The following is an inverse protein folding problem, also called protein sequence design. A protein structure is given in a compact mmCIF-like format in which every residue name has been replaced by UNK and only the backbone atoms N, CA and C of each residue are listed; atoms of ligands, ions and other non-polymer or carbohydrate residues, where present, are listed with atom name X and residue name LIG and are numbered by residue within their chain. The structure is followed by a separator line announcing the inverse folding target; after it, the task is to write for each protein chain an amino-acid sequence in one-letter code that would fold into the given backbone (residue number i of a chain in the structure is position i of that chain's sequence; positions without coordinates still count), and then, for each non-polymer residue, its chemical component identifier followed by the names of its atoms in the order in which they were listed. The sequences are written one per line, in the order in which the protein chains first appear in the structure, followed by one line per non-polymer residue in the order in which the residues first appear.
data_IF_044992109732
#
_entry.id   IF_044992109732
#
_cell.length_a   1.000
_cell.length_b   1.000
_cell.length_c   1.000
_cell.angle_alpha   90.00
_cell.angle_beta   90.00
_cell.angle_gamma   90.00
#
_symmetry.space_group_name_H-M   'P 1'
#
loop_
_entity.id
_entity.type
_entity.pdbx_description
1 polymer ?
#
# COMPACT_ATOMS: atom_id res chain seq x y z
N UNK A 1 20.91 -8.92 5.40
CA UNK A 1 21.53 -7.15 4.62
C UNK A 1 23.12 -6.72 4.39
N UNK A 2 23.62 -6.86 3.39
CA UNK A 2 24.95 -6.27 3.33
C UNK A 2 25.19 -5.01 3.28
N UNK A 3 25.78 -4.11 4.42
CA UNK A 3 25.99 -2.81 4.10
C UNK A 3 26.36 -2.56 2.70
N UNK A 4 27.12 -2.96 2.03
CA UNK A 4 27.20 -2.55 0.29
C UNK A 4 25.29 -2.43 -0.38
N UNK A 5 24.67 -2.67 0.44
CA UNK A 5 23.37 -2.18 -0.43
C UNK A 5 22.83 -1.02 -0.48
N UNK A 6 23.12 -0.27 0.92
CA UNK A 6 22.75 1.15 1.72
C UNK A 6 24.00 1.87 1.11
N UNK A 7 25.28 1.50 1.05
CA UNK A 7 26.39 2.61 0.54
C UNK A 7 25.78 2.47 -0.89
N UNK A 8 25.73 1.76 -2.03
CA UNK A 8 25.09 2.00 -3.32
C UNK A 8 23.90 2.81 -3.59
N UNK A 9 22.80 2.77 -2.94
CA UNK A 9 21.73 3.96 -3.01
C UNK A 9 22.38 5.03 -2.58
N UNK A 10 23.09 5.29 -1.71
CA UNK A 10 23.68 6.70 -1.08
C UNK A 10 24.72 7.31 -2.57
N UNK A 11 25.30 6.19 -2.90
CA UNK A 11 25.85 6.96 -4.19
C UNK A 11 25.51 7.40 -5.71
N UNK A 12 23.54 7.37 -5.79
CA UNK A 12 23.33 7.61 -7.03
C UNK A 12 22.23 8.64 -6.68
N UNK A 13 22.13 8.98 -5.54
CA UNK A 13 21.48 10.18 -5.26
C UNK A 13 19.93 10.11 -5.29
N UNK A 14 19.68 8.83 -5.79
CA UNK A 14 18.09 8.61 -6.12
C UNK A 14 17.40 7.92 -4.43
N UNK A 15 18.01 7.94 -3.91
CA UNK A 15 17.33 7.44 -2.79
C UNK A 15 17.51 7.17 -1.64
N UNK A 16 17.96 8.02 -0.40
CA UNK A 16 18.43 7.98 0.72
C UNK A 16 17.75 7.08 1.62
N UNK A 17 18.05 6.15 2.11
CA UNK A 17 17.46 4.85 3.72
C UNK A 17 16.89 6.12 4.34
N UNK A 18 15.41 5.05 4.44
CA UNK A 18 14.48 6.25 5.30
C UNK A 18 15.40 6.49 6.76
N UNK A 19 15.10 7.04 7.61
CA UNK A 19 15.06 8.11 8.66
C UNK A 19 13.97 8.37 9.33
N UNK A 20 13.79 8.05 10.28
CA UNK A 20 12.58 8.31 10.92
C UNK A 20 12.98 9.62 11.57
N UNK A 21 12.30 10.59 10.79
CA UNK A 21 12.18 11.54 11.21
C UNK A 21 10.52 12.39 11.71
N UNK A 22 10.37 13.00 12.55
CA UNK A 22 8.87 13.41 13.05
C UNK A 22 8.20 14.01 12.13
N UNK A 23 8.04 14.02 10.55
CA UNK A 23 7.00 14.43 9.71
C UNK A 23 6.61 13.13 9.65
N UNK A 24 5.28 13.54 9.25
CA UNK A 24 4.22 12.62 8.77
C UNK A 24 4.37 11.64 7.43
N UNK A 25 4.42 10.87 7.31
CA UNK A 25 4.46 10.27 5.72
C UNK A 25 2.69 10.04 5.15
N UNK A 26 2.54 10.57 3.84
CA UNK A 26 1.15 10.27 3.34
C UNK A 26 1.26 9.76 2.16
N UNK A 27 0.46 8.44 1.81
CA UNK A 27 0.44 7.33 0.65
C UNK A 27 -1.40 7.42 0.41
N UNK A 28 -1.31 7.31 -1.01
CA UNK A 28 -2.49 7.59 -1.78
C UNK A 28 -2.98 5.73 -2.35
N UNK A 29 -3.60 5.33 -1.40
CA UNK A 29 -4.20 3.54 -2.09
C UNK A 29 -4.78 4.39 -3.51
N UNK A 30 -4.53 3.69 -4.55
CA UNK A 30 -4.75 3.96 -5.39
C UNK A 30 -6.21 3.58 -5.87
N UNK A 31 -6.80 4.30 -7.03
CA UNK A 31 -7.84 4.10 -7.29
C UNK A 31 -7.91 2.85 -7.69
N UNK A 32 -8.20 1.64 -7.88
CA UNK A 32 -8.12 0.39 -8.72
C UNK A 32 -9.27 -0.50 -9.44
N UNK A 33 -10.26 0.29 -9.28
CA UNK A 33 -11.86 0.22 -9.48
C UNK A 33 -12.70 1.10 -9.54
N UNK A 34 -13.45 1.24 -10.46
CA UNK A 34 -14.72 2.24 -10.91
C UNK A 34 -15.12 3.10 -9.11
N UNK A 35 -15.16 2.05 -8.62
CA UNK A 35 -15.15 2.40 -6.57
C UNK A 35 -14.84 1.74 -6.04
N UNK A 36 -13.94 2.01 -5.10
CA UNK A 36 -13.02 1.54 -3.87
C UNK A 36 -14.22 1.40 -2.72
N UNK A 37 -15.36 1.73 -2.49
CA UNK A 37 -16.46 1.74 -2.08
C UNK A 37 -17.77 0.74 -2.11
N UNK A 38 -18.34 -0.19 -1.55
CA UNK A 38 -19.48 -1.15 -2.73
C UNK A 38 -20.98 -0.04 -2.32
N UNK A 39 -20.75 0.92 -3.56
CA UNK A 39 -21.51 1.71 -3.22
C UNK A 39 -21.91 2.37 -5.08
N UNK A 40 -22.95 2.36 -5.71
CA UNK A 40 -22.92 2.19 -7.13
C UNK A 40 -23.36 3.94 -7.23
N UNK A 41 -23.24 4.62 -6.27
CA UNK A 41 -23.32 6.60 -6.15
C UNK A 41 -22.15 6.70 -6.20
N UNK A 42 -21.00 6.15 -5.49
CA UNK A 42 -19.52 6.69 -5.68
C UNK A 42 -18.95 5.79 -6.81
N UNK A 43 -19.86 4.72 -7.82
CA UNK A 43 -19.38 4.50 -8.98
C UNK A 43 -19.66 5.52 -10.25
N UNK A 44 -20.75 5.48 -9.82
CA UNK A 44 -21.41 7.13 -11.06
C UNK A 44 -20.56 8.41 -11.13
N UNK A 45 -19.95 8.49 -9.68
CA UNK A 45 -19.49 9.86 -9.63
C UNK A 45 -18.30 9.88 -9.84
N UNK A 46 -17.18 8.79 -10.15
CA UNK A 46 -16.00 8.31 -10.18
C UNK A 46 -15.14 8.36 -11.59
N UNK A 47 -14.05 9.05 -12.37
CA UNK A 47 -13.92 8.77 -13.47
C UNK A 47 -13.52 7.61 -14.31
N UNK A 48 -13.64 7.14 -15.38
CA UNK A 48 -13.60 6.08 -16.13
C UNK A 48 -12.32 5.36 -15.47
N UNK A 49 -12.11 4.22 -14.47
CA UNK A 49 -10.97 3.75 -14.18
C UNK A 49 -9.71 3.26 -15.31
N UNK A 50 -10.74 2.51 -16.41
CA UNK A 50 -9.78 2.27 -17.81
C UNK A 50 -9.18 2.86 -18.51
N UNK A 51 -9.80 4.71 -18.08
CA UNK A 51 -8.75 5.31 -19.04
C UNK A 51 -7.72 5.75 -18.31
N UNK A 52 -6.48 5.63 -18.86
CA UNK A 52 -5.05 6.00 -18.49
C UNK A 52 -5.21 7.84 -18.44
N UNK A 53 -5.34 8.34 -18.77
CA UNK A 53 -5.73 9.99 -18.49
C UNK A 53 -6.21 9.85 -17.51
N UNK A 54 -7.20 9.63 -16.83
CA UNK A 54 -7.78 9.62 -15.79
C UNK A 54 -6.36 9.79 -14.71
N UNK A 55 -5.72 8.69 -14.49
CA UNK A 55 -4.96 8.28 -14.06
C UNK A 55 -3.78 9.52 -13.86
N UNK A 56 -2.90 9.51 -14.80
CA UNK A 56 -2.16 10.09 -15.41
C UNK A 56 -2.26 11.32 -14.40
N UNK A 57 -3.61 12.39 -14.82
CA UNK A 57 -4.11 13.30 -14.59
C UNK A 57 -3.94 13.15 -12.75
N UNK A 58 -4.74 12.13 -12.01
CA UNK A 58 -4.62 12.18 -10.64
C UNK A 58 -2.95 12.36 -10.13
N UNK A 59 -2.51 11.55 -10.88
CA UNK A 59 -0.98 11.32 -10.45
C UNK A 59 -0.55 12.37 -10.45
N UNK A 60 -0.56 13.13 -11.39
CA UNK A 60 0.48 14.67 -11.33
C UNK A 60 0.04 15.42 -9.66
N UNK A 61 -1.38 15.63 -10.05
CA UNK A 61 -2.22 16.52 -8.71
C UNK A 61 -1.88 15.70 -7.67
N UNK A 62 -2.01 14.30 -7.06
CA UNK A 62 -1.20 13.52 -5.73
C UNK A 62 0.15 14.05 -5.85
N UNK A 63 0.89 13.88 -6.15
CA UNK A 63 2.60 14.50 -6.56
C UNK A 63 2.40 16.05 -6.53
N UNK A 64 1.69 16.84 -6.89
CA UNK A 64 1.73 18.19 -6.65
C UNK A 64 0.92 18.50 -5.50
N UNK A 65 0.41 17.81 -4.70
CA UNK A 65 -0.41 17.86 -3.35
C UNK A 65 0.45 18.13 -2.21
N UNK A 66 1.78 16.88 -2.58
CA UNK A 66 2.85 16.96 -1.14
C UNK A 66 2.96 15.39 -0.86
N UNK A 67 2.36 14.29 -1.85
CA UNK A 67 1.87 12.70 -1.23
C UNK A 67 3.15 11.86 -1.32
N UNK A 68 3.92 11.07 -0.83
CA UNK A 68 4.79 10.52 -0.89
C UNK A 68 4.81 9.42 -1.65
N UNK A 69 4.00 9.06 -1.79
CA UNK A 69 3.96 7.81 -2.67
C UNK A 69 2.37 7.45 -2.63
N UNK A 70 2.29 6.30 -3.67
CA UNK A 70 1.11 5.42 -4.42
C UNK A 70 1.23 4.24 -4.19
N UNK A 71 0.10 3.83 -3.26
CA UNK A 71 -0.04 2.00 -3.31
C UNK A 71 -0.97 1.51 -4.06
N UNK A 72 -0.73 0.72 -5.39
CA UNK A 72 -1.35 0.15 -6.63
C UNK A 72 -1.81 -1.21 -5.87
N UNK A 73 -2.96 -1.21 -5.50
CA UNK A 73 -3.52 -2.80 -5.03
C UNK A 73 -3.47 -3.10 -6.41
N UNK A 74 -3.53 -4.75 -5.72
CA UNK A 74 -3.75 -5.45 -7.19
C UNK A 74 -4.60 -6.36 -6.12
N UNK A 75 -5.58 -7.62 -7.40
CA UNK A 75 -5.90 -8.54 -6.82
C UNK A 75 -6.67 -9.60 -7.98
N UNK A 76 -6.62 -11.02 -8.06
CA UNK A 76 -7.34 -11.76 -9.46
C UNK A 76 -8.70 -11.92 -9.58
N UNK A 77 -9.78 -12.03 -8.57
CA UNK A 77 -10.89 -12.16 -8.71
C UNK A 77 -11.62 -10.96 -7.99
N UNK A 78 -12.69 -10.94 -8.57
CA UNK A 78 -13.95 -9.80 -7.71
C UNK A 78 -14.91 -10.91 -6.67
N UNK A 79 -15.14 -10.47 -5.79
CA UNK A 79 -15.95 -10.69 -4.54
C UNK A 79 -17.22 -11.50 -4.70
N UNK A 80 -17.82 -10.84 -5.63
CA UNK A 80 -19.04 -11.60 -6.30
C UNK A 80 -19.70 -10.95 -7.36
N UNK A 81 -20.61 -11.19 -8.47
CA UNK A 81 -21.12 -10.53 -9.21
C UNK A 81 -21.85 -9.29 -9.25
N UNK A 82 -22.49 -9.35 -8.20
CA UNK A 82 -23.21 -7.90 -7.45
C UNK A 82 -21.88 -6.82 -7.68
N UNK A 83 -20.81 -7.28 -7.28
CA UNK A 83 -19.78 -6.34 -6.56
C UNK A 83 -19.15 -5.91 -8.10
N UNK A 84 -19.20 -6.48 -8.93
CA UNK A 84 -18.49 -6.55 -10.58
C UNK A 84 -19.64 -5.64 -11.22
N UNK A 85 -20.95 -5.77 -10.91
CA UNK A 85 -22.38 -5.22 -11.59
C UNK A 85 -21.93 -3.79 -11.03
N UNK A 86 -21.43 -3.38 -9.84
CA UNK A 86 -21.80 -1.69 -9.38
C UNK A 86 -20.56 -1.32 -10.00
N UNK A 87 -19.71 -2.14 -10.15
CA UNK A 87 -18.00 -1.80 -10.49
C UNK A 87 -16.85 -1.46 -9.25
N UNK A 88 -17.58 -1.95 -8.14
CA UNK A 88 -16.45 -2.74 -7.05
C UNK A 88 -15.71 -4.10 -7.46
N UNK A 89 -14.21 -3.47 -7.62
CA UNK A 89 -13.41 -4.75 -7.48
C UNK A 89 -13.24 -4.76 -8.85
N UNK A 90 -13.90 -4.98 -10.07
CA UNK A 90 -13.72 -5.43 -11.52
C UNK A 90 -14.28 -3.87 -12.52
N UNK A 91 -14.02 -3.74 -13.28
CA UNK A 91 -13.12 -3.87 -14.06
C UNK A 91 -12.03 -3.19 -12.81
N UNK A 92 -10.31 -3.90 -13.04
CA UNK A 92 -9.52 -3.25 -12.18
C UNK A 92 -8.47 -2.97 -12.76
N UNK A 93 -7.71 -2.28 -12.08
CA UNK A 93 -6.04 -2.15 -12.92
C UNK A 93 -5.43 -2.72 -11.98
N UNK A 94 -4.01 -3.37 -12.77
CA UNK A 94 -3.17 -4.28 -12.93
C UNK A 94 -1.81 -3.64 -12.22
N UNK A 95 -1.60 -3.61 -10.56
CA UNK A 95 -0.48 -2.92 -9.91
C UNK A 95 0.41 -2.67 -10.57
N UNK A 96 1.27 -3.83 -11.31
CA UNK A 96 2.79 -4.04 -11.78
C UNK A 96 2.54 -2.75 -13.24
N UNK A 97 1.38 -3.47 -13.89
CA UNK A 97 1.19 -2.61 -15.24
C UNK A 97 0.80 -0.97 -15.16
N UNK A 98 0.10 -0.77 -14.30
CA UNK A 98 -0.42 0.98 -13.82
C UNK A 98 0.78 1.67 -13.12
N UNK A 99 1.90 0.59 -12.35
CA UNK A 99 2.57 1.26 -12.29
C UNK A 99 3.64 2.22 -12.96
N UNK A 100 3.77 1.86 -14.52
CA UNK A 100 4.87 2.83 -15.18
C UNK A 100 4.29 4.04 -15.86
N UNK A 101 3.18 3.65 -16.35
CA UNK A 101 2.88 5.46 -16.41
C UNK A 101 2.46 6.14 -15.43
N UNK A 102 2.33 5.84 -14.03
CA UNK A 102 2.70 6.27 -13.25
C UNK A 102 3.81 7.21 -12.88
N UNK A 103 4.67 6.31 -12.80
CA UNK A 103 6.25 6.84 -12.94
C UNK A 103 6.31 7.24 -13.96
N UNK A 104 6.16 7.41 -14.75
CA UNK A 104 6.21 8.32 -16.16
C UNK A 104 5.43 9.89 -16.81
N UNK A 105 4.55 9.91 -15.34
CA UNK A 105 3.93 11.17 -15.07
C UNK A 105 4.31 11.72 -14.49
N UNK A 106 4.82 11.05 -13.29
CA UNK A 106 5.56 11.76 -12.13
C UNK A 106 7.04 12.17 -11.76
N UNK A 107 7.56 12.72 -11.27
CA UNK A 107 9.17 13.08 -11.47
C UNK A 107 9.65 12.50 -9.36
N UNK A 108 8.97 12.18 -8.67
CA UNK A 108 9.27 12.75 -7.28
C UNK A 108 8.31 11.31 -6.76
N UNK A 109 7.33 10.81 -6.93
CA UNK A 109 5.93 10.43 -6.19
C UNK A 109 6.71 8.57 -6.34
N UNK A 110 6.63 8.52 -5.05
CA UNK A 110 7.15 6.44 -5.08
C UNK A 110 5.89 5.73 -5.34
N UNK A 111 6.02 4.84 -5.77
CA UNK A 111 5.06 4.32 -6.74
C UNK A 111 5.33 2.72 -5.74
N UNK A 112 4.14 2.25 -5.32
CA UNK A 112 4.17 0.70 -4.64
C UNK A 112 3.45 0.10 -5.46
N UNK A 113 3.96 -1.12 -6.08
CA UNK A 113 2.77 -2.19 -7.17
C UNK A 113 2.62 -3.50 -5.33
N UNK A 114 1.22 -3.83 -5.73
CA UNK A 114 0.46 -5.13 -4.88
C UNK A 114 1.22 -6.29 -5.72
N UNK A 115 2.28 -7.19 -5.12
CA UNK A 115 2.25 -8.53 -5.99
C UNK A 115 2.22 -9.45 -5.04
N UNK A 116 1.66 -10.24 -5.28
CA UNK A 116 0.60 -11.76 -4.77
C UNK A 116 2.09 -12.93 -4.41
N UNK A 117 2.94 -13.17 -3.50
CA UNK A 117 3.71 -14.26 -3.38
C UNK A 117 3.69 -15.82 -3.64
N UNK A 118 1.95 -15.99 -3.62
CA UNK A 118 1.56 -17.26 -3.66
C UNK A 118 0.88 -17.34 -5.14
N UNK A 119 1.55 -16.59 -5.85
CA UNK A 119 0.43 -16.92 -7.70
C UNK A 119 2.20 -16.21 -8.58
N UNK A 120 2.92 -15.24 -7.84
CA UNK A 120 3.84 -14.54 -9.18
C UNK A 120 5.22 -15.38 -8.42
N UNK A 121 5.85 -15.77 -9.54
CA UNK A 121 7.24 -16.76 -9.45
C UNK A 121 8.25 -15.62 -9.03
N UNK A 122 9.04 -15.73 -8.02
CA UNK A 122 10.20 -14.98 -7.37
C UNK A 122 10.66 -13.91 -8.23
N UNK A 123 11.30 -14.95 -9.78
CA UNK A 123 12.55 -14.38 -11.06
C UNK A 123 11.23 -13.25 -11.41
N UNK A 124 10.09 -13.71 -11.71
CA UNK A 124 9.27 -12.65 -12.23
C UNK A 124 9.22 -10.77 -12.06
N UNK A 125 8.83 -11.64 -10.46
CA UNK A 125 8.73 -10.12 -8.95
C UNK A 125 10.37 -9.49 -9.16
N UNK A 126 11.35 -10.61 -9.26
CA UNK A 126 12.73 -9.57 -9.52
C UNK A 126 12.75 -9.18 -10.86
N UNK A 127 12.60 -9.51 -11.34
CA UNK A 127 12.51 -8.73 -13.14
C UNK A 127 11.62 -7.97 -13.18
N UNK A 128 10.70 -7.92 -12.98
CA UNK A 128 9.85 -6.35 -12.69
C UNK A 128 10.11 -5.59 -11.70
N UNK A 129 10.72 -5.75 -11.01
CA UNK A 129 11.10 -4.83 -9.63
C UNK A 129 12.34 -4.10 -10.87
N UNK A 130 13.35 -4.53 -11.30
CA UNK A 130 14.17 -4.45 -11.68
C UNK A 130 13.95 -3.25 -13.08
N UNK A 131 13.25 -3.60 -13.46
CA UNK A 131 12.74 -3.01 -14.48
C UNK A 131 12.03 -1.33 -14.10
N UNK A 132 11.27 -1.84 -13.00
CA UNK A 132 10.35 -0.43 -12.21
C UNK A 132 11.34 0.58 -11.53
N UNK A 133 11.99 -0.34 -10.83
CA UNK A 133 13.09 0.60 -10.37
C UNK A 133 14.29 1.62 -11.25
N UNK A 134 14.65 0.78 -12.17
CA UNK A 134 15.58 1.69 -13.12
C UNK A 134 15.05 2.35 -13.97
N UNK A 135 13.62 2.53 -14.35
CA UNK A 135 12.25 3.43 -15.07
C UNK A 135 12.10 4.36 -14.13
N UNK A 136 12.03 4.19 -12.75
CA UNK A 136 11.52 5.30 -11.74
C UNK A 136 12.66 5.91 -11.35
N UNK A 137 13.73 5.57 -11.43
CA UNK A 137 15.06 6.19 -11.12
C UNK A 137 14.98 5.97 -9.17
N UNK A 138 14.77 4.63 -8.90
CA UNK A 138 14.37 3.92 -7.14
C UNK A 138 13.10 4.64 -6.44
N UNK A 139 12.30 5.12 -7.22
CA UNK A 139 10.82 5.16 -6.69
C UNK A 139 10.16 4.50 -6.98
N UNK A 140 10.21 2.59 -7.40
CA UNK A 140 9.43 1.69 -6.73
C UNK A 140 9.35 1.46 -6.09
N UNK A 141 8.48 0.82 -5.23
CA UNK A 141 8.71 -0.16 -4.56
C UNK A 141 7.62 -1.66 -4.15
N UNK A 142 7.66 -2.53 -3.40
CA UNK A 142 6.83 -3.61 -3.73
C UNK A 142 6.03 -3.88 -2.21
N UNK A 143 4.51 -3.51 -2.37
CA UNK A 143 4.00 -4.42 -1.25
C UNK A 143 3.20 -6.07 -1.36
N UNK A 144 4.19 -6.52 -0.61
CA UNK A 144 4.17 -7.78 -0.61
C UNK A 144 3.15 -8.58 0.03
N UNK A 145 2.06 -9.54 -1.12
CA UNK A 145 0.69 -9.82 -0.01
C UNK A 145 1.04 -11.83 -0.22
N UNK A 146 0.56 -12.27 0.99
CA UNK A 146 0.55 -13.58 0.71
C UNK A 146 -0.17 -14.26 0.12
N UNK A 147 -1.22 -13.57 -0.10
CA UNK A 147 -2.54 -13.99 -0.68
C UNK A 147 -3.43 -14.81 0.11
N UNK A 148 -4.72 -14.55 0.20
CA UNK A 148 -5.57 -15.10 1.28
C UNK A 148 -6.77 -14.91 1.17
N UNK A 149 -7.09 -14.95 -0.55
CA UNK A 149 -8.61 -15.08 -1.23
C UNK A 149 -9.07 -16.20 -1.57
N UNK A 150 -9.36 -17.63 -1.20
CA UNK A 150 -9.82 -18.77 -2.11
C UNK A 150 -10.49 -18.25 -3.36
N UNK A 151 -11.50 -17.04 -3.76
CA UNK A 151 -11.53 -17.00 -4.92
C UNK A 151 -10.35 -17.06 -5.70
N UNK A 152 -9.25 -16.34 -5.33
CA UNK A 152 -7.98 -16.25 -6.54
C UNK A 152 -7.39 -17.49 -6.90
N UNK A 153 -7.19 -18.19 -5.19
CA UNK A 153 -6.39 -20.02 -5.37
C UNK A 153 -7.32 -20.55 -6.95
N UNK A 154 -8.48 -20.50 -6.62
CA UNK A 154 -9.11 -21.34 -7.57
C UNK A 154 -8.97 -20.91 -9.34
N UNK A 155 -8.82 -19.55 -9.25
CA UNK A 155 -8.44 -19.14 -10.60
C UNK A 155 -6.65 -19.74 -11.05
N UNK A 156 -6.22 -20.19 -9.97
CA UNK A 156 -5.02 -20.48 -10.01
C UNK A 156 -4.85 -22.22 -9.83
N UNK A 157 -6.08 -22.84 -9.74
CA UNK A 157 -6.38 -24.19 -10.66
C UNK A 157 -5.54 -24.70 -8.90
N UNK A 158 -5.63 -23.92 -7.68
CA UNK A 158 -5.55 -24.81 -5.99
C UNK A 158 -7.07 -24.94 -5.92
N UNK A 159 -7.27 -25.87 -4.93
CA UNK A 159 -8.91 -26.12 -4.22
C UNK A 159 -9.01 -25.14 -3.46
N UNK A 160 -7.96 -24.64 -2.38
CA UNK A 160 -7.99 -23.67 -1.56
C UNK A 160 -6.81 -22.59 -1.40
N UNK A 161 -6.24 -21.85 -0.71
CA UNK A 161 -5.20 -21.35 -0.33
C UNK A 161 -4.38 -22.11 0.58
N UNK A 162 -3.25 -21.53 0.50
CA UNK A 162 -2.69 -22.58 1.66
C UNK A 162 -2.47 -22.10 3.06
N UNK A 163 -2.16 -22.78 3.76
CA UNK A 163 -2.12 -22.53 5.00
C UNK A 163 -1.47 -21.43 5.74
N UNK A 164 -2.52 -20.60 6.47
CA UNK A 164 -1.58 -19.79 6.36
C UNK A 164 -0.17 -18.96 7.14
N UNK A 165 0.78 -20.04 7.62
CA UNK A 165 2.12 -19.86 8.07
C UNK A 165 2.47 -20.41 6.87
N UNK A 166 2.30 -21.21 6.12
CA UNK A 166 2.25 -21.99 4.72
C UNK A 166 3.31 -20.43 3.73
N UNK A 167 1.54 -19.88 3.78
CA UNK A 167 1.76 -18.52 2.69
C UNK A 167 3.07 -18.04 3.22
N UNK A 168 3.55 -17.97 4.81
CA UNK A 168 4.08 -16.49 5.14
C UNK A 168 5.74 -17.45 5.22
N UNK A 169 5.90 -18.62 4.52
CA UNK A 169 7.04 -19.44 4.54
C UNK A 169 7.31 -18.83 2.86
N UNK A 170 6.43 -19.47 2.60
CA UNK A 170 6.57 -19.08 1.08
C UNK A 170 6.87 -17.60 0.52
N UNK A 171 6.30 -16.78 1.34
CA UNK A 171 6.87 -15.10 1.16
C UNK A 171 7.94 -14.69 1.65
N UNK A 172 8.47 -15.55 2.86
CA UNK A 172 10.26 -15.42 3.74
C UNK A 172 10.86 -15.85 2.47
N UNK A 173 10.70 -17.14 1.37
CA UNK A 173 11.71 -18.16 0.98
C UNK A 173 11.56 -16.91 -0.90
N UNK A 174 10.64 -16.33 -0.93
CA UNK A 174 10.19 -15.62 -2.37
C UNK A 174 11.40 -14.11 -2.07
N UNK A 175 11.14 -13.54 -1.08
CA UNK A 175 11.74 -12.75 -0.98
C UNK A 175 13.23 -12.78 -0.64
N UNK A 176 13.66 -13.97 0.18
CA UNK A 176 15.19 -14.47 -0.08
C UNK A 176 15.53 -14.67 -1.18
N UNK A 177 14.96 -15.44 -2.17
CA UNK A 177 15.35 -15.24 -3.80
C UNK A 177 15.34 -13.91 -4.55
N UNK A 178 14.11 -13.32 -4.39
CA UNK A 178 14.33 -12.16 -5.40
C UNK A 178 15.63 -11.33 -4.32
N UNK A 179 15.64 -10.88 -3.15
CA UNK A 179 17.40 -10.13 -2.55
C UNK A 179 18.51 -11.02 -3.71
N UNK A 180 18.30 -12.25 -3.68
CA UNK A 180 19.93 -12.74 -4.54
C UNK A 180 19.81 -12.77 -5.51
N UNK A 181 18.74 -12.36 -6.34
CA UNK A 181 18.66 -12.25 -7.71
C UNK A 181 18.91 -10.48 -8.28
N UNK A 182 18.52 -9.60 -7.17
CA UNK A 182 18.77 -8.34 -7.30
C UNK A 182 20.59 -8.24 -7.08
N UNK A 183 20.84 -8.65 -5.53
CA UNK A 183 22.28 -8.53 -5.44
C UNK A 183 23.37 -9.51 -6.20
N UNK A 184 23.25 -10.55 -6.32
CA UNK A 184 23.76 -10.86 -7.65
C UNK A 184 23.78 -10.69 -8.64
N UNK A 185 24.78 -10.45 -9.88
CA UNK A 185 24.97 -10.29 -11.28
C UNK A 185 25.40 -11.19 -11.77
N UNK A 186 25.90 -12.75 -11.08
CA UNK A 186 26.33 -14.26 -11.63
C UNK A 186 25.18 -15.08 -10.90
N UNK A 187 25.01 -16.12 -11.63
CA UNK A 187 23.95 -17.29 -11.27
C UNK A 187 24.10 -17.16 -9.67
N UNK A 188 22.54 -17.54 -9.29
CA UNK A 188 22.44 -18.10 -8.19
C UNK A 188 22.22 -19.88 -7.73
N UNK A 189 22.41 -20.30 -6.77
CA UNK A 189 21.94 -22.00 -6.74
C UNK A 189 20.75 -21.62 -5.67
N UNK A 190 20.04 -21.74 -5.83
CA UNK A 190 18.79 -22.03 -4.53
C UNK A 190 18.05 -23.20 -4.52
N UNK A 191 18.06 -24.21 -3.40
CA UNK A 191 17.05 -25.39 -3.01
C UNK A 191 16.87 -24.73 -1.44
N UNK A 192 14.86 -24.43 -2.30
CA UNK A 192 14.08 -24.26 -0.78
C UNK A 192 13.41 -25.24 -1.03
N UNK A 193 12.42 -24.98 0.17
CA UNK A 193 10.98 -25.40 0.62
C UNK A 193 10.17 -25.77 -0.69
N UNK A 194 9.72 -24.22 -1.17
CA UNK A 194 8.77 -23.90 -1.94
C UNK A 194 9.61 -23.38 -3.38
N UNK A 195 10.73 -23.39 -3.43
CA UNK A 195 11.19 -22.48 -5.01
C UNK A 195 12.24 -23.56 -5.51
N UNK A 196 12.73 -23.99 -6.46
CA UNK A 196 14.18 -24.21 -6.57
C UNK A 196 14.31 -23.30 -8.05
N UNK A 197 15.54 -22.69 -7.48
CA UNK A 197 15.99 -21.47 -8.53
C UNK A 197 17.34 -21.93 -9.29
N UNK A 198 18.00 -22.00 -10.00
CA UNK A 198 19.34 -22.06 -10.34
C UNK A 198 19.40 -21.30 -11.69
N UNK A 199 20.82 -20.78 -11.85
CA UNK A 199 21.33 -19.81 -12.87
C UNK A 199 21.15 -18.34 -12.72
N UNK A 200 21.31 -17.64 -13.70
CA UNK A 200 21.34 -16.34 -14.19
C UNK A 200 20.51 -15.39 -14.29
N UNK A 201 19.74 -14.67 -13.86
CA UNK A 201 18.35 -13.82 -14.58
C UNK A 201 19.44 -13.01 -15.25
N UNK A 202 18.02 -12.45 -16.15
CA UNK A 202 18.62 -11.31 -17.24
C UNK A 202 18.60 -10.00 -16.50
N UNK A 203 19.55 -9.09 -16.46
CA UNK A 203 18.73 -8.12 -15.74
C UNK A 203 17.63 -6.98 -16.76
N UNK A 204 17.67 -5.44 -16.37
CA UNK A 204 18.45 -5.10 -15.25
C UNK A 204 18.08 -5.34 -14.02
N UNK A 205 19.34 -5.33 -12.96
CA UNK A 205 18.93 -5.10 -11.61
C UNK A 205 18.84 -4.05 -10.89
N UNK A 206 18.06 -3.59 -9.32
CA UNK A 206 17.49 -2.36 -9.18
C UNK A 206 18.74 -1.55 -8.92
N UNK A 207 18.63 -0.47 -9.08
CA UNK A 207 19.76 0.45 -8.43
C UNK A 207 20.26 0.68 -6.69
N UNK A 208 19.25 -0.19 -5.99
CA UNK A 208 19.76 0.09 -4.84
C UNK A 208 18.23 -1.21 -4.45
N UNK A 209 18.45 -1.67 -3.36
CA UNK A 209 16.90 -2.86 -2.90
C UNK A 209 15.33 -1.46 -2.78
N UNK A 210 14.71 -2.16 -3.71
CA UNK A 210 13.36 -1.39 -3.58
C UNK A 210 12.52 -1.97 -1.94
N UNK A 211 12.25 -0.59 -1.29
CA UNK A 211 11.12 -0.82 -0.57
C UNK A 211 10.32 -1.94 -0.45
N UNK A 212 10.33 -2.62 0.51
CA UNK A 212 9.32 -3.66 0.59
C UNK A 212 8.34 -3.38 1.74
N UNK A 213 7.36 -3.05 1.71
CA UNK A 213 6.05 -2.93 2.62
C UNK A 213 5.08 -4.16 2.60
N UNK A 214 4.41 -4.25 3.70
CA UNK A 214 3.35 -5.30 3.94
C UNK A 214 2.24 -4.77 4.57
N UNK A 215 0.81 -5.21 4.36
CA UNK A 215 -0.49 -4.99 5.31
C UNK A 215 -0.57 -6.02 6.06
N UNK A 216 0.39 -6.34 7.00
CA UNK A 216 -0.14 -7.87 7.52
C UNK A 216 -0.32 -7.40 8.81
N UNK A 217 -1.53 -8.47 9.16
CA UNK A 217 -2.29 -8.15 10.83
C UNK A 217 -2.31 -8.74 11.47
N UNK A 218 -1.67 -10.66 11.29
CA UNK A 218 -1.43 -11.25 12.05
C UNK A 218 -0.22 -11.44 12.86
N UNK A 219 0.20 -11.96 13.83
CA UNK A 219 1.44 -11.95 14.26
C UNK A 219 2.98 -12.50 13.77
N UNK A 220 2.17 -13.81 13.10
CA UNK A 220 3.18 -14.28 11.70
C UNK A 220 3.69 -13.12 10.62
N UNK A 221 2.41 -12.34 10.60
CA UNK A 221 2.54 -11.60 9.44
C UNK A 221 3.96 -10.51 9.63
N UNK A 222 3.17 -9.78 10.88
CA UNK A 222 4.17 -8.64 11.47
C UNK A 222 5.53 -9.01 11.59
N UNK A 223 5.76 -10.45 12.34
CA UNK A 223 7.09 -10.99 12.28
C UNK A 223 7.94 -10.83 10.45
N UNK A 224 7.12 -11.30 9.22
CA UNK A 224 7.54 -11.16 8.68
C UNK A 224 8.39 -9.46 8.19
N UNK A 225 7.04 -9.01 8.27
CA UNK A 225 7.38 -7.03 8.46
C UNK A 225 8.33 -6.57 9.02
N UNK A 226 8.65 -7.49 10.22
CA UNK A 226 9.66 -7.08 11.24
C UNK A 226 11.16 -7.46 10.52
N UNK A 227 11.15 -8.58 9.59
CA UNK A 227 12.15 -9.40 9.34
C UNK A 227 12.61 -8.36 7.85
N UNK A 228 11.65 -8.28 7.05
CA UNK A 228 12.36 -7.80 5.03
C UNK A 228 11.71 -6.15 5.44
N UNK A 229 10.18 -5.67 5.80
CA UNK A 229 9.62 -4.65 4.92
C UNK A 229 10.57 -3.34 5.68
N UNK A 230 10.49 -1.75 5.05
CA UNK A 230 10.63 -0.75 5.35
C UNK A 230 9.24 -0.24 5.93
N UNK A 231 8.36 -0.55 5.97
CA UNK A 231 6.89 0.33 6.30
C UNK A 231 6.08 -1.10 6.69
N UNK A 232 5.02 -0.95 7.62
CA UNK A 232 3.61 -1.88 7.77
C UNK A 232 2.75 -1.00 7.72
N UNK A 233 1.60 -1.52 6.57
CA UNK A 233 0.44 -0.56 6.94
C UNK A 233 -0.54 -1.16 7.51
N UNK A 234 -1.34 -0.84 8.65
CA UNK A 234 -2.25 -1.76 9.33
C UNK A 234 -3.24 -1.14 9.58
N UNK A 235 -4.59 -1.89 9.80
CA UNK A 235 -6.08 -1.35 9.62
C UNK A 235 -6.12 -1.62 10.76
N UNK A 236 -6.85 -0.53 11.61
CA UNK A 236 -7.52 -0.99 13.20
C UNK A 236 -8.84 -0.82 13.11
N UNK A 237 -9.66 -1.01 14.65
CA UNK A 237 -10.78 -0.68 15.33
C UNK A 237 -10.91 0.34 16.23
N UNK A 238 -9.51 0.62 16.78
CA UNK A 238 -9.98 1.64 18.01
C UNK A 238 -8.16 2.20 17.87
N UNK A 239 -8.02 3.29 18.07
CA UNK A 239 -6.52 3.71 18.49
C UNK A 239 -5.79 2.56 19.62
N UNK A 240 -6.29 2.47 20.24
CA UNK A 240 -5.16 1.15 21.15
C UNK A 240 -4.14 -0.23 20.33
N UNK A 241 -5.59 -0.32 19.57
CA UNK A 241 -5.25 -1.98 18.89
C UNK A 241 -4.03 -1.65 17.82
N UNK A 242 -3.29 -0.37 17.45
CA UNK A 242 -2.28 0.57 16.69
C UNK A 242 -1.21 0.66 17.53
N UNK A 243 -1.50 0.89 18.94
CA UNK A 243 -0.82 0.74 20.08
C UNK A 243 0.34 -0.65 20.06
N UNK A 244 -0.96 -1.70 20.32
CA UNK A 244 -0.85 -3.32 20.67
C UNK A 244 -0.09 -3.45 19.37
N UNK A 245 0.07 -3.25 17.96
CA UNK A 245 0.76 -3.68 16.80
C UNK A 245 2.19 -2.94 17.05
N UNK A 246 2.71 -1.47 17.41
CA UNK A 246 3.64 -1.21 17.46
C UNK A 246 4.58 -1.75 18.23
N UNK A 247 3.79 -1.99 19.34
CA UNK A 247 4.57 -2.89 20.63
C UNK A 247 5.04 -4.12 20.42
N UNK A 248 4.18 -5.26 19.60
CA UNK A 248 4.08 -6.49 18.96
C UNK A 248 5.76 -6.43 18.11
N UNK A 249 5.44 -5.18 17.24
CA UNK A 249 6.76 -5.32 16.01
C UNK A 249 7.80 -4.70 16.50
N UNK A 250 7.81 -4.05 17.61
CA UNK A 250 9.17 -3.20 18.41
C UNK A 250 9.45 -4.86 19.03
N UNK A 251 9.27 -5.67 19.13
CA UNK A 251 9.75 -6.76 20.30
C UNK A 251 10.00 -7.90 19.13
N UNK A 252 9.26 -7.87 17.86
CA UNK A 252 9.83 -8.82 17.10
C UNK A 252 11.10 -8.67 16.54
N UNK A 253 10.94 -7.17 16.09
CA UNK A 253 12.32 -6.72 15.40
C UNK A 253 13.23 -6.90 16.10
N UNK A 254 13.15 -6.22 17.96
CA UNK A 254 14.32 -6.17 18.56
C UNK A 254 15.07 -7.96 18.60
N UNK A 255 14.34 -8.41 18.82
CA UNK A 255 14.59 -10.14 18.90
C UNK A 255 15.22 -10.71 17.95
N UNK A 256 15.17 -10.17 16.34
CA UNK A 256 16.29 -10.35 15.57
C UNK A 256 17.32 -9.30 14.75
N UNK A 257 17.48 -8.13 16.33
CA UNK A 257 18.39 -7.11 16.47
C UNK A 257 18.39 -5.89 14.80
N UNK A 258 16.90 -6.03 14.85
CA UNK A 258 16.36 -4.49 13.65
C UNK A 258 15.59 -4.04 13.96
N UNK A 259 15.81 -2.18 14.09
CA UNK A 259 15.15 -1.40 14.10
C UNK A 259 13.23 -1.55 13.73
N UNK A 260 12.50 -1.08 14.82
CA UNK A 260 11.14 -1.78 14.03
C UNK A 260 10.85 -0.61 12.72
N UNK A 261 10.01 -1.39 11.57
CA UNK A 261 10.08 -0.49 10.45
C UNK A 261 8.83 0.44 11.32
N UNK A 262 8.22 1.81 10.81
CA UNK A 262 6.78 2.36 10.86
C UNK A 262 6.05 2.07 10.68
N UNK A 263 5.29 2.67 11.10
CA UNK A 263 3.69 2.02 10.80
C UNK A 263 2.68 2.97 10.54
N UNK A 264 2.34 2.97 8.74
CA UNK A 264 1.33 3.92 8.27
C UNK A 264 -0.53 3.03 8.53
N UNK A 265 -1.32 3.90 8.75
CA UNK A 265 -2.46 4.03 9.00
C UNK A 265 -3.17 3.72 7.95
N UNK A 266 -4.46 2.84 7.64
CA UNK A 266 -5.32 3.03 6.16
C UNK A 266 -5.88 3.35 7.06
N UNK A 267 -6.50 4.59 6.33
CA UNK A 267 -7.98 5.96 6.96
C UNK A 267 -8.65 5.60 5.33
N UNK A 268 -10.20 6.25 5.19
CA UNK A 268 -10.79 6.84 4.42
C UNK A 268 -10.94 8.37 4.69
N UNK A 269 -10.91 9.00 3.94
CA UNK A 269 -10.87 10.58 4.27
C UNK A 269 -11.59 11.29 3.12
N UNK A 270 -12.60 12.55 3.72
CA UNK A 270 -13.14 12.81 2.65
C UNK A 270 -13.22 14.78 3.08
N UNK A 271 -12.89 14.83 2.43
CA UNK A 271 -12.33 16.49 2.54
C UNK A 271 -13.35 17.64 1.79
N UNK A 272 -13.92 18.82 2.14
CA UNK A 272 -14.78 19.51 1.57
C UNK A 272 -14.30 21.07 2.31
N UNK A 273 -14.62 22.00 1.46
CA UNK A 273 -14.02 23.56 2.04
C UNK A 273 -15.31 23.85 3.06
N UNK A 274 -16.47 23.60 2.78
CA UNK A 274 -17.56 24.10 3.72
C UNK A 274 -17.44 23.11 4.81
N UNK A 275 -17.97 23.64 5.46
CA UNK A 275 -18.34 22.70 6.45
C UNK A 275 -19.74 21.74 6.82
N UNK A 276 -19.24 20.86 7.52
CA UNK A 276 -20.64 19.80 7.54
C UNK A 276 -20.93 18.69 5.86
N UNK A 277 -20.42 19.49 4.80
CA UNK A 277 -20.82 18.82 3.61
C UNK A 277 -20.41 17.76 3.50
N UNK A 278 -19.34 17.67 3.73
CA UNK A 278 -18.41 15.92 3.98
C UNK A 278 -19.10 15.24 4.70
N UNK A 279 -19.40 15.33 5.80
CA UNK A 279 -20.37 14.49 6.40
C UNK A 279 -21.86 14.22 5.76
N UNK A 280 -22.59 15.22 5.45
CA UNK A 280 -23.81 14.55 4.33
C UNK A 280 -23.52 14.02 3.20
N UNK A 281 -22.32 14.09 2.71
CA UNK A 281 -22.01 13.08 1.33
C UNK A 281 -21.71 11.86 2.39
N UNK A 282 -20.86 11.84 3.01
CA UNK A 282 -20.74 10.58 3.40
C UNK A 282 -21.73 10.18 3.62
N UNK A 283 -22.99 10.25 5.05
CA UNK A 283 -24.00 9.96 4.50
C UNK A 283 -24.62 9.64 3.77
N UNK A 284 -24.85 10.15 2.32
CA UNK A 284 -25.16 9.61 1.52
C UNK A 284 -24.64 8.33 0.54
N UNK A 285 -23.45 8.50 1.04
CA UNK A 285 -22.50 6.69 0.57
C UNK A 285 -22.91 6.03 1.09
N UNK A 286 -22.96 6.05 2.53
CA UNK A 286 -23.51 5.21 3.62
C UNK A 286 -24.97 4.14 3.30
N UNK A 287 -25.78 5.83 2.54
CA UNK A 287 -27.01 4.94 2.53
C UNK A 287 -26.94 4.15 1.01
N UNK A 288 -26.23 4.20 0.15
CA UNK A 288 -26.14 3.79 -1.23
C UNK A 288 -25.24 2.66 -1.07
N UNK A 289 -25.15 2.33 -0.18
CA UNK A 289 -23.72 1.09 0.12
C UNK A 289 -24.72 -0.27 -0.59
N UNK A 290 -24.21 -1.49 -1.45
CA UNK A 290 -24.40 -2.30 -1.99
C UNK A 290 -25.18 -3.65 -1.14
N UNK A 291 -25.70 -4.18 -0.45
CA UNK A 291 -25.89 -5.01 0.63
C UNK A 291 -25.15 -6.58 0.31
N UNK A 292 -25.29 -6.95 -0.52
CA UNK A 292 -24.74 -8.05 -0.86
C UNK A 292 -23.41 -8.00 -1.43
N UNK A 293 -22.98 -6.88 -1.90
CA UNK A 293 -21.45 -6.47 -2.17
C UNK A 293 -20.94 -6.45 -0.91
N UNK A 294 -21.39 -5.88 0.32
CA UNK A 294 -20.94 -5.15 1.33
C UNK A 294 -20.65 -6.70 2.09
N UNK A 295 -21.94 -7.94 1.80
CA UNK A 295 -21.78 -8.87 2.59
C UNK A 295 -20.33 -9.98 2.38
N UNK A 296 -20.56 -9.92 0.94
CA UNK A 296 -19.07 -10.58 0.20
C UNK A 296 -17.77 -9.50 0.76
N UNK A 297 -17.80 -8.14 0.67
CA UNK A 297 -16.74 -8.27 0.84
C UNK A 297 -16.27 -8.46 2.64
N UNK A 298 -17.65 -8.30 3.49
CA UNK A 298 -17.39 -8.44 4.73
C UNK A 298 -16.56 -10.17 5.00
N UNK A 299 -16.99 -10.92 4.11
CA UNK A 299 -16.94 -12.45 4.08
C UNK A 299 -15.49 -12.77 3.63
N UNK A 300 -14.95 -11.47 2.88
CA UNK A 300 -13.66 -12.09 2.58
C UNK A 300 -12.77 -11.67 3.80
N UNK A 301 -12.86 -10.33 4.19
CA UNK A 301 -11.96 -9.73 5.39
C UNK A 301 -12.16 -10.17 6.65
N UNK A 302 -13.24 -11.08 6.85
CA UNK A 302 -13.41 -11.96 7.64
C UNK A 302 -12.40 -13.04 8.02
N UNK A 303 -12.24 -13.61 6.70
CA UNK A 303 -11.08 -14.84 6.46
C UNK A 303 -9.96 -14.23 6.76
N UNK A 304 -9.51 -12.99 6.20
CA UNK A 304 -8.33 -12.19 5.97
C UNK A 304 -8.09 -11.88 7.68
N UNK A 305 -8.70 -11.52 8.45
CA UNK A 305 -8.45 -10.55 10.06
C UNK A 305 -8.63 -12.29 11.06
N UNK A 306 -9.12 -13.39 11.10
CA UNK A 306 -9.28 -14.18 12.10
C UNK A 306 -10.41 -13.79 12.25
N UNK A 307 -11.56 -14.05 11.84
CA UNK A 307 -12.58 -13.58 12.64
C UNK A 307 -13.23 -11.96 13.31
N UNK A 308 -12.21 -11.04 12.52
CA UNK A 308 -12.67 -9.20 12.67
C UNK A 308 -13.87 -8.84 12.11
N UNK A 309 -14.92 -8.51 12.71
CA UNK A 309 -15.83 -7.64 12.30
C UNK A 309 -15.25 -6.70 11.07
N UNK A 310 -16.10 -6.88 9.85
CA UNK A 310 -16.17 -5.91 8.93
C UNK A 310 -16.11 -4.85 9.50
N UNK A 311 -15.21 -3.74 9.68
CA UNK A 311 -15.17 -2.33 10.46
C UNK A 311 -15.41 -1.18 9.35
N UNK A 312 -16.85 -0.73 9.60
CA UNK A 312 -16.48 0.73 9.29
C UNK A 312 -15.30 1.47 10.42
N UNK A 313 -14.71 1.02 10.46
CA UNK A 313 -13.78 0.81 11.91
C UNK A 313 -12.29 1.07 11.14
N UNK A 314 -11.92 1.14 9.73
CA UNK A 314 -10.99 2.55 9.01
C UNK A 314 -11.46 3.71 9.67
N UNK A 315 -10.45 4.24 10.19
CA UNK A 315 -10.53 5.63 11.06
C UNK A 315 -11.38 6.41 9.48
N UNK A 316 -12.27 7.13 9.45
CA UNK A 316 -12.98 8.03 8.54
C UNK A 316 -12.91 8.96 8.90
N UNK A 317 -11.79 10.13 8.30
CA UNK A 317 -11.90 11.33 8.27
C UNK A 317 -12.96 12.73 7.42
N UNK A 318 -13.57 13.20 8.00
CA UNK A 318 -14.11 13.82 7.35
C UNK A 318 -14.08 15.48 7.70
N UNK A 319 -14.61 16.36 7.06
CA UNK A 319 -14.68 17.79 7.56
C UNK A 319 -13.68 18.81 6.15
N UNK A 320 -13.72 19.64 6.76
CA UNK A 320 -13.14 20.32 5.99
C UNK A 320 -11.51 20.04 6.51
N UNK A 321 -10.50 20.73 5.79
CA UNK A 321 -9.07 20.43 5.47
C UNK A 321 -8.26 20.74 6.63
N UNK A 322 -8.84 22.11 7.95
CA UNK A 322 -8.53 21.76 8.90
C UNK A 322 -9.13 20.80 10.17
N UNK A 323 -10.20 20.47 9.66
CA UNK A 323 -11.06 19.49 10.66
C UNK A 323 -10.41 18.28 10.81
N UNK A 324 -10.25 17.80 9.36
CA UNK A 324 -9.36 16.85 9.26
C UNK A 324 -8.01 16.44 9.54
N UNK A 325 -7.09 17.45 9.39
CA UNK A 325 -5.16 17.90 9.75
C UNK A 325 -5.83 17.66 11.63
N UNK A 326 -6.69 18.12 12.22
CA UNK A 326 -6.70 17.97 13.24
C UNK A 326 -6.94 16.71 13.95
N UNK A 327 -7.97 16.34 13.19
CA UNK A 327 -8.36 14.51 13.65
C UNK A 327 -6.81 13.97 13.22
N UNK A 328 -6.16 13.71 12.28
CA UNK A 328 -4.59 13.41 11.80
C UNK A 328 -3.73 13.65 13.08
N UNK A 329 -3.82 14.70 13.63
CA UNK A 329 -3.00 15.31 14.79
C UNK A 329 -3.41 14.74 15.99
N UNK A 330 -4.52 14.60 16.15
CA UNK A 330 -5.25 13.36 17.51
C UNK A 330 -5.14 12.33 17.41
N UNK A 331 -5.02 11.41 16.07
CA UNK A 331 -4.56 10.24 15.73
C UNK A 331 -3.36 9.90 16.43
N UNK A 332 -1.96 10.61 16.01
CA UNK A 332 -0.87 10.48 15.73
C UNK A 332 -0.55 10.63 17.44
N UNK A 333 -0.94 11.44 18.14
CA UNK A 333 -0.79 11.63 19.44
C UNK A 333 -0.80 10.38 20.68
N UNK A 334 -1.99 9.73 20.05
CA UNK A 334 -2.90 8.96 20.46
C UNK A 334 -1.82 7.62 20.51
N UNK A 335 -1.64 7.20 19.15
CA UNK A 335 -0.95 6.15 19.02
C UNK A 335 0.40 6.29 18.68
N UNK A 336 1.66 7.27 17.91
CA UNK A 336 2.23 7.64 17.97
C UNK A 336 2.62 7.06 16.31
N UNK A 337 1.72 7.06 15.53
CA UNK A 337 1.87 6.64 13.90
C UNK A 337 3.09 7.19 13.30
N UNK A 338 3.50 6.56 11.81
CA UNK A 338 4.25 7.41 11.42
C UNK A 338 3.24 7.76 9.71
N UNK A 339 2.55 7.98 9.68
CA UNK A 339 1.68 8.20 8.43
C UNK A 339 0.53 7.71 8.08
N UNK A 340 -0.09 7.61 7.10
CA UNK A 340 -1.14 7.27 6.58
C UNK A 340 -1.27 6.48 5.03
N UNK A 341 -2.15 5.74 4.87
CA UNK A 341 -1.86 4.57 3.39
C UNK A 341 -3.55 5.65 3.09
N UNK A 342 -4.02 7.03 2.55
CA UNK A 342 -5.39 7.17 2.81
C UNK A 342 -6.07 6.64 1.06
N UNK A 343 -7.19 6.34 1.60
CA UNK A 343 -8.27 5.80 0.77
C UNK A 343 -9.53 7.32 0.67
N UNK A 344 -9.78 7.99 -1.07
CA UNK A 344 -10.78 8.84 -0.90
C UNK A 344 -11.73 8.02 -2.22
N UNK A 345 -13.31 8.30 -1.31
CA UNK A 345 -14.16 7.71 -1.93
C UNK A 345 -14.36 7.99 -3.58
N UNK A 346 -14.28 9.72 -3.73
CA UNK A 346 -14.04 10.12 -4.83
C UNK A 346 -12.54 10.22 -5.35
N UNK A 347 -11.94 9.91 -6.97
CA UNK A 347 -10.81 10.23 -6.78
C UNK A 347 -10.81 11.01 -8.43
N UNK A 348 -11.40 12.18 -8.34
CA UNK A 348 -11.19 12.99 -9.68
C UNK A 348 -10.01 14.10 -9.39
N UNK A 349 -9.21 14.67 -10.01
CA UNK A 349 -7.95 15.42 -9.43
C UNK A 349 -7.58 16.71 -8.56
N UNK A 350 -9.52 17.56 -8.36
CA UNK A 350 -9.62 17.87 -7.26
C UNK A 350 -9.56 17.58 -5.85
N UNK A 351 -9.93 16.02 -5.89
CA UNK A 351 -10.00 15.55 -4.64
C UNK A 351 -8.39 15.46 -3.86
N UNK A 352 -7.69 15.14 -4.79
CA UNK A 352 -6.52 15.19 -4.53
C UNK A 352 -5.77 16.62 -3.96
N UNK A 353 -6.17 17.55 -4.58
CA UNK A 353 -5.82 19.36 -4.62
C UNK A 353 -6.42 19.49 -2.88
N UNK A 354 -7.84 19.03 -2.95
CA UNK A 354 -8.46 19.15 -1.30
C UNK A 354 -7.14 18.55 -0.07
N UNK A 355 -6.89 17.37 -0.57
CA UNK A 355 -5.39 16.63 0.43
C UNK A 355 -4.57 17.58 0.48
N UNK A 356 -4.14 18.23 -0.62
CA UNK A 356 -3.04 19.28 -0.14
C UNK A 356 -3.06 20.38 0.57
N UNK A 357 -4.44 20.78 0.39
CA UNK A 357 -4.71 21.25 1.82
C UNK A 357 -4.93 20.95 3.51
N UNK A 358 -5.02 19.82 3.21
CA UNK A 358 -4.83 19.04 4.62
C UNK A 358 -3.37 19.34 4.61
N UNK A 359 -2.77 18.85 3.65
CA UNK A 359 -1.14 18.43 4.32
C UNK A 359 -0.50 20.17 4.33
N UNK A 360 -0.75 21.25 4.23
CA UNK A 360 -0.72 22.55 4.30
C UNK A 360 -0.91 22.93 5.64
N UNK A 361 -2.56 22.27 6.08
CA UNK A 361 -2.39 22.52 7.38
C UNK A 361 -1.26 21.80 8.19
N UNK A 362 -1.43 20.51 8.13
CA UNK A 362 -0.05 19.80 8.83
C UNK A 362 0.64 20.58 9.08
N UNK A 363 1.53 20.81 8.19
CA UNK A 363 2.50 21.66 7.80
C UNK A 363 2.63 23.26 8.70
N UNK A 364 1.47 23.57 8.58
CA UNK A 364 1.42 25.13 9.72
C UNK A 364 1.55 24.34 11.09
N UNK A 365 1.15 23.14 11.51
CA UNK A 365 1.18 22.89 12.99
C UNK A 365 1.97 21.97 13.09
N UNK A 366 3.61 21.79 12.43
CA UNK A 366 4.34 21.33 12.24
C UNK A 366 4.42 19.89 12.33
N UNK A 367 3.58 19.08 11.78
CA UNK A 367 3.32 17.67 11.88
C UNK A 367 3.55 17.09 10.42
N UNK A 368 4.12 17.87 9.39
CA UNK A 368 4.04 17.78 8.49
C UNK A 368 5.37 18.67 7.38
N UNK A 369 6.22 18.00 6.35
CA UNK A 369 6.77 19.04 5.59
C UNK A 369 7.02 18.28 4.14
N UNK A 370 6.73 18.85 3.13
CA UNK A 370 6.83 18.80 1.60
C UNK A 370 8.12 17.62 1.55
N UNK A 371 7.97 16.36 0.49
CA UNK A 371 8.86 15.41 0.28
C UNK A 371 10.11 15.99 -0.37
N UNK A 372 10.04 17.37 -0.79
CA UNK A 372 11.01 17.84 -1.56
C UNK A 372 12.12 18.61 -0.74
N UNK A 373 11.49 18.47 0.67
CA UNK A 373 12.39 19.22 1.48
C UNK A 373 12.97 18.42 2.71
N UNK A 374 13.05 16.75 2.29
CA UNK A 374 13.21 15.32 2.89
C UNK A 374 14.25 15.04 2.45
N UNK A 375 15.20 15.08 1.19
CA UNK A 375 15.63 14.56 0.81
C UNK A 375 15.39 13.62 -0.33
N UNK A 376 13.99 13.30 -0.30
CA UNK A 376 13.11 12.23 -0.68
C UNK A 376 12.87 10.84 0.35
N UNK A 377 13.12 11.07 1.26
CA UNK A 377 13.09 10.05 2.31
C UNK A 377 11.49 9.81 2.47
N UNK A 378 10.93 8.51 1.79
CA UNK A 378 9.65 7.98 2.46
C UNK A 378 9.47 6.72 2.08
#
# INVERSE_FOLDING_TARGET
MTTEWIEASARHGVRKPFRPDSSLRFGLFWPYSRTPIPSALVAQRNPDVMDLGNHVRLAREVEKAGLDFVLLPDGYASGSDDASDIGFQDPSTHGVLWALPLILATERLGVLSTIHTTFVHPVQIARFGGHLDQLSGGRWGWNVVAGNRPVEARLFGFDDVPDHDVRYDMADEVVRVVDQLWANPRAIDHDGTHFHVHGRMRGPRPMARPLLVSAASSARGRGFAAAYCEYLFASITKPADLVEIRADLASKSASIGKTPPPVLLFATVHVREEPGVAVREWEEIEQSLHPSAQKAWAAQLSKATHGGKLNRDYPVMLGTPKEVADQIIDLQRQTGLSGFVLRMPFWAPHEAQLLGLVLAELGRAGHWSPPSTRDWSW
#
